data_IF_891560825561
#
_entry.id   IF_891560825561
#
_cell.length_a   1.000
_cell.length_b   1.000
_cell.length_c   1.000
_cell.angle_alpha   90.00
_cell.angle_beta   90.00
_cell.angle_gamma   90.00
#
_symmetry.space_group_name_H-M   'P 1'
#
loop_
_entity.id
_entity.type
_entity.pdbx_description
1 polymer ?
#
# COMPACT_ATOMS: atom_id res chain seq x y z
N UNK A 1 -8.81 4.36 -12.61
CA UNK A 1 -7.11 5.16 -12.14
C UNK A 1 -6.63 4.25 -12.94
N UNK A 2 -5.69 4.69 -14.05
CA UNK A 2 -5.14 4.47 -15.48
C UNK A 2 -3.76 3.69 -14.62
N UNK A 3 -4.01 2.17 -15.16
CA UNK A 3 -2.98 1.17 -14.55
C UNK A 3 -1.66 1.48 -15.28
N UNK A 4 -1.54 1.98 -16.16
CA UNK A 4 -0.23 2.00 -16.63
C UNK A 4 1.24 2.06 -15.49
N UNK A 5 1.95 1.12 -15.87
CA UNK A 5 3.20 0.71 -15.36
C UNK A 5 4.29 1.86 -15.90
N UNK A 6 4.24 2.25 -17.10
CA UNK A 6 4.85 2.94 -17.50
C UNK A 6 4.68 4.30 -17.90
N UNK A 7 5.84 5.67 -17.61
CA UNK A 7 5.27 6.87 -18.06
C UNK A 7 5.18 7.48 -19.04
N UNK A 8 6.00 6.87 -19.97
CA UNK A 8 5.77 7.25 -21.53
C UNK A 8 4.58 6.37 -22.23
N UNK A 9 4.10 5.19 -21.82
CA UNK A 9 2.79 4.73 -22.29
C UNK A 9 1.44 5.44 -21.72
N UNK A 10 1.52 6.02 -20.73
CA UNK A 10 0.90 6.94 -19.86
C UNK A 10 0.81 7.97 -20.46
N UNK A 11 1.89 8.91 -21.20
CA UNK A 11 1.50 10.52 -21.73
C UNK A 11 1.22 10.10 -22.89
N UNK A 12 1.44 9.26 -23.75
CA UNK A 12 0.92 8.73 -24.69
C UNK A 12 -0.33 8.78 -24.77
N UNK A 13 -0.99 7.64 -23.98
CA UNK A 13 -2.32 7.37 -23.87
C UNK A 13 -2.74 8.76 -23.75
N UNK A 14 -2.89 9.33 -22.61
CA UNK A 14 -3.22 11.01 -22.00
C UNK A 14 -3.84 11.78 -23.62
N UNK A 15 -2.00 11.83 -24.21
CA UNK A 15 -2.37 12.40 -25.45
C UNK A 15 -3.66 12.14 -26.75
N UNK A 16 -3.48 10.83 -26.74
CA UNK A 16 -4.76 9.97 -27.41
C UNK A 16 -6.26 9.96 -26.55
N UNK A 17 -6.12 10.33 -25.70
CA UNK A 17 -7.56 10.45 -25.23
C UNK A 17 -8.06 12.30 -25.28
N UNK A 18 -7.07 12.67 -25.07
CA UNK A 18 -7.74 14.19 -25.18
C UNK A 18 -7.50 14.60 -26.67
N UNK A 19 -7.10 14.15 -27.81
CA UNK A 19 -7.38 14.23 -29.02
C UNK A 19 -8.68 13.51 -29.10
N UNK A 20 -8.58 11.89 -29.15
CA UNK A 20 -9.95 11.47 -29.27
C UNK A 20 -11.06 12.18 -28.63
N UNK A 21 -11.82 12.87 -27.74
CA UNK A 21 -12.41 13.54 -27.29
C UNK A 21 -12.27 15.00 -27.53
N UNK A 22 -11.34 15.36 -28.36
CA UNK A 22 -11.43 17.14 -28.40
C UNK A 22 -11.54 17.81 -27.48
N UNK A 23 -10.99 17.42 -26.38
CA UNK A 23 -10.65 17.99 -24.93
C UNK A 23 -9.78 19.31 -24.51
N UNK A 24 -9.22 19.62 -25.41
CA UNK A 24 -7.89 20.47 -25.11
C UNK A 24 -8.03 21.08 -24.28
N UNK A 25 -9.69 22.20 -24.24
CA UNK A 25 -9.46 23.18 -24.12
C UNK A 25 -10.60 23.54 -21.95
N UNK A 26 -10.12 22.49 -21.46
CA UNK A 26 -10.87 22.34 -20.36
C UNK A 26 -9.94 22.68 -18.83
N UNK A 27 -9.94 23.45 -18.19
CA UNK A 27 -9.42 23.68 -16.84
C UNK A 27 -9.18 22.76 -16.37
N UNK A 28 -10.23 22.12 -15.90
CA UNK A 28 -10.65 20.82 -14.80
C UNK A 28 -9.52 19.80 -15.27
N UNK A 29 -9.17 19.31 -16.27
CA UNK A 29 -8.08 18.19 -17.08
C UNK A 29 -6.80 18.96 -16.84
N UNK A 30 -6.51 20.03 -16.89
CA UNK A 30 -4.66 20.24 -17.03
C UNK A 30 -4.49 20.70 -15.35
N UNK A 31 -5.76 20.57 -14.57
CA UNK A 31 -5.63 20.64 -13.01
C UNK A 31 -5.71 19.32 -12.62
N UNK A 32 -6.00 18.23 -13.24
CA UNK A 32 -6.32 16.97 -12.78
C UNK A 32 -5.16 16.31 -13.11
N UNK A 33 -4.26 16.66 -14.48
CA UNK A 33 -2.99 16.62 -15.01
C UNK A 33 -2.11 16.76 -14.13
N UNK A 34 -1.90 18.25 -13.92
CA UNK A 34 -0.96 18.94 -13.20
C UNK A 34 -0.37 18.04 -11.48
N UNK A 35 -1.95 17.50 -11.24
CA UNK A 35 -1.99 16.60 -9.68
C UNK A 35 -1.51 14.89 -10.56
N UNK A 36 -0.91 13.86 -11.68
CA UNK A 36 -0.78 12.86 -11.99
C UNK A 36 0.00 12.15 -11.10
N UNK A 37 1.33 13.12 -10.86
CA UNK A 37 2.10 12.55 -9.42
C UNK A 37 1.44 11.93 -8.23
N UNK A 38 0.12 12.22 -8.15
CA UNK A 38 -0.33 11.98 -7.17
C UNK A 38 -1.52 10.83 -7.53
N UNK A 39 -2.03 10.36 -8.62
CA UNK A 39 -2.82 9.59 -8.81
C UNK A 39 -2.55 8.59 -9.90
N UNK A 40 -1.60 8.91 -10.69
CA UNK A 40 -1.54 8.35 -11.79
C UNK A 40 -0.15 6.94 -11.74
N UNK A 41 -0.89 5.65 -11.56
CA UNK A 41 0.10 4.58 -11.09
C UNK A 41 1.65 4.59 -11.64
N UNK A 42 1.90 5.16 -12.52
CA UNK A 42 3.55 5.12 -13.43
C UNK A 42 3.75 6.02 -12.61
N UNK A 43 3.50 7.22 -11.95
CA UNK A 43 4.31 8.19 -10.87
C UNK A 43 4.51 8.06 -9.36
N UNK A 44 3.15 6.99 -8.86
CA UNK A 44 3.43 6.82 -7.25
C UNK A 44 4.06 5.72 -7.13
N UNK A 45 4.83 5.08 -7.78
CA UNK A 45 5.96 3.83 -7.84
C UNK A 45 6.56 4.23 -6.57
N UNK A 46 7.20 5.23 -6.41
CA UNK A 46 8.18 5.46 -5.42
C UNK A 46 7.50 5.68 -3.97
N UNK A 47 5.74 5.93 -4.40
CA UNK A 47 5.36 6.28 -3.19
C UNK A 47 4.54 5.24 -1.76
N UNK A 48 4.79 4.89 -0.97
CA UNK A 48 4.69 4.16 0.12
C UNK A 48 3.08 4.45 0.59
N UNK A 49 2.33 3.74 -0.31
CA UNK A 49 0.81 4.35 -0.38
C UNK A 49 0.01 2.80 0.49
N UNK A 50 1.12 1.75 1.37
CA UNK A 50 0.63 0.94 2.03
C UNK A 50 -0.78 0.13 1.86
N UNK A 51 -0.62 -0.20 0.18
CA UNK A 51 -1.88 -0.70 -0.76
C UNK A 51 -3.59 0.46 -0.55
N UNK A 52 -3.08 1.16 -0.05
CA UNK A 52 -4.47 1.80 0.23
C UNK A 52 -4.60 2.73 -1.28
N UNK A 53 -6.01 2.81 -2.14
CA UNK A 53 -5.98 3.69 -3.17
C UNK A 53 -6.48 4.45 -2.93
N UNK A 54 -6.07 5.54 -3.69
CA UNK A 54 -6.53 7.22 -3.36
C UNK A 54 -8.28 7.27 -3.25
N UNK A 55 -8.99 6.75 -3.19
CA UNK A 55 -10.49 6.59 -3.29
C UNK A 55 -11.38 6.10 -2.40
N UNK A 56 -10.48 4.81 -1.99
CA UNK A 56 -10.95 3.85 -0.94
C UNK A 56 -11.37 4.06 0.56
N UNK A 57 -10.82 5.42 0.93
CA UNK A 57 -11.46 5.96 2.03
C UNK A 57 -12.42 6.50 2.23
N UNK A 58 -12.62 7.76 0.84
CA UNK A 58 -14.12 8.20 0.74
C UNK A 58 -15.17 7.11 0.17
N UNK A 59 -14.37 6.42 -0.78
CA UNK A 59 -15.31 4.98 -1.37
C UNK A 59 -16.16 4.19 0.18
N UNK A 60 -15.40 3.97 0.95
CA UNK A 60 -15.44 3.07 2.12
C UNK A 60 -16.40 4.06 2.63
N UNK A 61 -16.35 4.80 3.50
CA UNK A 61 -17.06 5.81 4.15
C UNK A 61 -18.28 6.60 3.49
N UNK A 62 -18.18 6.67 1.94
CA UNK A 62 -19.63 7.17 1.29
C UNK A 62 -20.42 5.96 1.04
N UNK A 63 -19.71 4.18 1.45
CA UNK A 63 -20.96 3.26 1.05
C UNK A 63 -21.34 3.26 2.94
N UNK A 64 -20.38 3.18 3.62
CA UNK A 64 -21.15 3.25 4.91
C UNK A 64 -21.83 4.31 5.19
N UNK A 65 -22.22 5.36 4.63
CA UNK A 65 -23.23 6.47 4.80
C UNK A 65 -24.63 6.50 4.35
N UNK A 66 -24.23 5.69 2.80
CA UNK A 66 -25.65 5.54 1.82
C UNK A 66 -26.51 4.72 2.34
N UNK A 67 -26.56 3.85 3.42
CA UNK A 67 -27.67 3.31 3.72
C UNK A 67 -28.54 4.26 4.85
N UNK A 68 -27.51 5.28 5.38
CA UNK A 68 -28.40 5.86 6.43
C UNK A 68 -28.71 7.39 5.54
N UNK A 69 -28.37 7.67 4.59
CA UNK A 69 -28.61 8.75 3.55
C UNK A 69 -29.97 9.00 3.14
N UNK A 70 -30.99 9.99 3.26
CA UNK A 70 -31.88 9.86 1.91
C UNK A 70 -32.34 11.05 1.43
N UNK A 71 -32.97 10.98 0.26
CA UNK A 71 -32.75 12.66 -0.22
C UNK A 71 -33.77 13.81 0.03
N UNK A 72 -34.68 13.01 1.27
CA UNK A 72 -35.51 14.21 2.24
C UNK A 72 -35.39 15.13 3.41
N UNK A 73 -33.87 14.36 3.73
CA UNK A 73 -33.07 14.49 5.27
C UNK A 73 -32.58 16.34 4.67
N UNK A 74 -32.69 16.96 5.97
CA UNK A 74 -32.36 17.97 6.08
C UNK A 74 -30.87 17.94 6.81
N UNK A 75 -30.39 19.43 7.26
CA UNK A 75 -28.87 19.39 7.37
C UNK A 75 -28.64 18.61 8.79
N UNK A 76 -29.53 18.82 9.56
CA UNK A 76 -29.41 18.37 11.17
C UNK A 76 -29.41 17.20 11.40
N UNK A 77 -30.81 16.79 10.51
CA UNK A 77 -30.58 15.10 10.63
C UNK A 77 -29.46 14.03 9.44
N UNK A 78 -28.91 15.18 8.95
CA UNK A 78 -27.86 14.48 8.43
C UNK A 78 -26.86 14.72 9.35
N UNK A 79 -26.30 15.36 10.11
CA UNK A 79 -25.08 15.39 11.09
C UNK A 79 -25.47 14.07 12.32
N UNK A 80 -26.71 13.89 12.57
CA UNK A 80 -27.58 13.12 13.64
C UNK A 80 -27.41 11.85 12.77
N UNK A 81 -27.67 11.37 11.54
CA UNK A 81 -27.28 9.97 10.74
C UNK A 81 -25.30 10.06 10.96
N UNK A 82 -25.09 10.48 10.29
CA UNK A 82 -23.91 11.26 9.89
C UNK A 82 -22.94 10.40 11.80
N UNK A 83 -23.41 11.05 12.86
CA UNK A 83 -22.79 11.11 14.20
C UNK A 83 -22.64 9.43 14.57
N UNK A 84 -24.31 8.96 14.30
CA UNK A 84 -24.23 7.30 14.29
C UNK A 84 -23.62 6.60 13.38
N UNK A 85 -23.11 7.04 12.21
CA UNK A 85 -22.40 6.08 11.23
C UNK A 85 -20.79 5.92 12.25
N UNK A 86 -20.54 7.35 12.84
CA UNK A 86 -19.07 7.08 13.37
C UNK A 86 -19.10 6.63 14.42
N UNK A 87 -20.33 6.68 15.43
CA UNK A 87 -20.07 5.74 16.60
C UNK A 87 -19.94 4.47 16.09
N UNK A 88 -20.78 4.02 15.39
CA UNK A 88 -20.76 2.60 14.85
C UNK A 88 -19.49 1.91 14.66
N UNK A 89 -18.61 3.02 13.96
CA UNK A 89 -17.47 2.50 13.43
C UNK A 89 -16.72 2.84 14.55
N UNK A 90 -16.53 3.32 16.31
CA UNK A 90 -15.74 2.86 17.19
C UNK A 90 -16.21 2.11 17.84
N UNK A 91 -17.16 1.45 17.30
CA UNK A 91 -18.00 0.68 18.29
C UNK A 91 -17.48 -0.85 17.60
N UNK A 92 -17.26 -0.96 15.90
CA UNK A 92 -16.70 -2.02 15.68
C UNK A 92 -14.98 -2.24 15.98
N UNK A 93 -14.31 -1.28 15.80
CA UNK A 93 -13.20 -0.75 15.97
C UNK A 93 -12.59 -1.39 17.07
N UNK A 94 -13.68 -1.00 18.29
CA UNK A 94 -13.30 -0.93 19.41
C UNK A 94 -13.73 -2.75 20.12
N UNK A 95 -14.43 -3.51 19.19
CA UNK A 95 -14.70 -4.99 19.50
C UNK A 95 -13.71 -5.67 18.51
N UNK A 96 -13.17 -5.07 17.85
CA UNK A 96 -12.34 -5.71 17.12
C UNK A 96 -10.66 -5.54 17.73
N UNK A 97 -10.20 -4.20 18.32
CA UNK A 97 -9.19 -4.62 19.22
C UNK A 97 -9.41 -5.44 20.34
N UNK A 98 -10.34 -5.44 20.86
CA UNK A 98 -10.88 -6.27 21.82
C UNK A 98 -10.73 -8.17 21.71
N UNK A 99 -11.36 -8.27 20.53
CA UNK A 99 -11.05 -10.06 20.09
C UNK A 99 -9.64 -9.35 19.69
N UNK A 100 -9.48 -8.75 18.93
CA UNK A 100 -7.68 -9.29 18.63
C UNK A 100 -7.03 -9.69 19.84
N UNK A 101 -6.63 -8.72 20.84
CA UNK A 101 -6.06 -8.92 22.17
C UNK A 101 -6.44 -10.02 22.73
N UNK A 102 -7.60 -10.65 22.54
CA UNK A 102 -8.21 -11.71 23.52
C UNK A 102 -7.87 -12.88 22.32
N UNK A 103 -8.08 -13.27 21.41
CA UNK A 103 -7.58 -14.47 20.58
C UNK A 103 -6.67 -14.00 19.80
N UNK A 104 -5.24 -13.32 20.19
CA UNK A 104 -4.08 -13.33 19.82
C UNK A 104 -3.48 -14.98 20.03
N UNK A 105 -3.76 -15.84 19.31
CA UNK A 105 -3.03 -17.13 19.84
C UNK A 105 -1.51 -17.25 19.98
N UNK A 106 -1.09 -17.45 21.45
CA UNK A 106 0.09 -17.31 21.38
C UNK A 106 1.40 -18.16 20.98
N UNK A 107 0.39 -18.39 19.44
CA UNK A 107 1.38 -19.27 18.53
C UNK A 107 2.80 -18.56 17.58
N UNK A 108 3.66 -18.93 17.75
CA UNK A 108 4.70 -18.98 17.00
C UNK A 108 6.36 -18.07 17.64
N UNK A 109 5.83 -17.38 18.64
CA UNK A 109 6.78 -16.22 18.28
C UNK A 109 7.82 -16.19 19.78
N UNK A 110 8.31 -17.34 20.58
CA UNK A 110 9.09 -17.27 21.64
C UNK A 110 9.69 -17.22 21.40
N UNK A 111 10.77 -17.22 20.20
CA UNK A 111 12.33 -16.62 20.13
C UNK A 111 12.60 -15.74 19.44
N UNK A 112 11.43 -14.90 18.92
CA UNK A 112 11.93 -14.07 17.81
C UNK A 112 11.64 -12.59 18.68
N UNK A 113 13.00 -11.93 18.78
CA UNK A 113 12.76 -10.26 19.46
C UNK A 113 12.24 -9.48 18.98
N UNK A 114 12.38 -9.61 17.29
CA UNK A 114 11.35 -8.97 16.46
C UNK A 114 9.85 -8.73 16.75
N UNK A 115 9.45 -9.92 16.48
CA UNK A 115 8.18 -10.62 16.43
C UNK A 115 7.17 -9.98 18.37
N UNK A 116 8.17 -9.77 19.04
CA UNK A 116 8.02 -9.86 20.54
C UNK A 116 7.54 -8.35 20.70
N UNK A 117 8.10 -7.38 20.17
CA UNK A 117 8.42 -5.63 20.24
C UNK A 117 6.71 -5.28 19.03
N UNK A 118 7.01 -6.09 18.17
CA UNK A 118 5.93 -5.77 16.68
C UNK A 118 4.61 -6.23 17.73
N UNK A 119 4.31 -6.96 18.77
CA UNK A 119 2.76 -7.30 19.17
C UNK A 119 2.42 -6.29 19.80
N UNK A 120 3.36 -5.76 20.33
CA UNK A 120 3.28 -4.56 21.52
C UNK A 120 3.11 -3.60 21.00
N UNK A 121 3.28 -3.10 19.66
CA UNK A 121 3.36 -1.85 19.02
C UNK A 121 2.33 -1.68 17.44
N UNK A 122 2.00 -3.14 17.20
CA UNK A 122 1.55 -2.84 16.26
C UNK A 122 -0.55 -3.41 16.43
N UNK A 123 -1.29 -2.99 15.72
CA UNK A 123 -2.41 -3.42 15.84
C UNK A 123 -2.26 -5.33 15.26
N UNK A 124 -3.52 -5.66 15.38
CA UNK A 124 -3.32 -7.43 15.44
C UNK A 124 -3.34 -7.53 14.03
N UNK A 125 -4.01 -6.29 13.37
CA UNK A 125 -4.16 -6.83 11.31
C UNK A 125 -2.79 -6.51 11.19
N UNK A 126 -2.07 -5.42 11.62
CA UNK A 126 -0.82 -5.23 10.93
C UNK A 126 0.16 -6.16 11.57
N UNK A 127 0.50 -6.59 12.20
CA UNK A 127 0.89 -7.82 13.13
C UNK A 127 1.10 -9.44 12.38
N UNK A 128 -0.75 -9.09 11.99
CA UNK A 128 -0.68 -10.70 11.03
C UNK A 128 0.51 -10.60 9.62
N UNK A 129 0.19 -9.10 8.77
CA UNK A 129 1.00 -8.86 7.89
C UNK A 129 2.06 -9.17 7.80
N UNK A 130 2.91 -8.29 9.46
CA UNK A 130 4.00 -8.54 9.64
C UNK A 130 4.40 -9.88 9.46
N UNK A 131 4.31 -10.55 10.43
CA UNK A 131 3.92 -12.66 10.85
C UNK A 131 4.46 -13.19 9.67
N UNK A 132 3.36 -12.72 8.20
CA UNK A 132 3.26 -13.55 7.07
C UNK A 132 4.19 -12.59 6.51
N UNK A 133 4.27 -11.86 6.48
CA UNK A 133 6.47 -11.26 5.69
C UNK A 133 7.40 -11.69 6.43
N UNK A 134 7.36 -12.43 7.64
CA UNK A 134 8.57 -12.69 8.30
C UNK A 134 8.59 -13.94 8.46
N UNK A 135 7.34 -15.15 7.95
CA UNK A 135 7.37 -16.30 7.65
C UNK A 135 7.88 -16.67 6.43
N UNK A 136 7.14 -15.86 5.30
CA UNK A 136 8.22 -15.61 3.93
C UNK A 136 9.47 -15.81 4.01
N UNK A 137 9.92 -14.34 4.44
CA UNK A 137 11.34 -14.32 4.59
C UNK A 137 12.12 -15.27 5.26
N UNK A 138 11.79 -16.51 6.20
CA UNK A 138 12.27 -17.11 6.76
C UNK A 138 12.61 -18.50 5.67
N UNK A 139 11.88 -18.44 4.17
CA UNK A 139 11.74 -19.37 3.70
C UNK A 139 12.96 -18.79 2.36
N UNK A 140 13.25 -17.55 2.75
CA UNK A 140 14.09 -17.29 1.42
C UNK A 140 15.42 -17.47 0.93
N UNK A 141 15.71 -18.26 0.12
CA UNK A 141 16.87 -18.53 -0.02
C UNK A 141 17.46 -17.67 -1.06
N UNK A 142 18.69 -17.27 -1.47
CA UNK A 142 19.82 -16.84 -2.58
C UNK A 142 20.08 -18.01 -2.98
N UNK A 143 19.95 -17.68 -3.98
CA UNK A 143 20.12 -19.02 -5.26
C UNK A 143 21.27 -18.69 -5.98
N UNK A 144 21.81 -17.69 -6.51
CA UNK A 144 22.83 -16.98 -6.95
C UNK A 144 23.57 -15.21 -6.48
N UNK A 145 24.22 -15.08 -6.64
CA UNK A 145 24.97 -13.25 -6.04
C UNK A 145 26.22 -13.48 -7.36
N UNK A 146 26.25 -12.00 -7.25
CA UNK A 146 27.35 -11.88 -8.50
C UNK A 146 27.18 -10.36 -7.56
N UNK A 147 28.68 -10.22 -7.22
CA UNK A 147 29.55 -8.83 -6.92
C UNK A 147 30.93 -8.13 -8.06
N UNK A 148 29.65 -7.03 -8.46
CA UNK A 148 30.58 -6.16 -9.49
C UNK A 148 31.08 -5.27 -8.63
N UNK A 149 32.02 -4.13 -8.62
CA UNK A 149 32.63 -3.22 -8.26
C UNK A 149 31.71 -2.16 -7.63
N UNK A 150 30.44 -1.71 -8.37
CA UNK A 150 29.49 -0.92 -8.18
C UNK A 150 28.27 -1.42 -7.67
N UNK A 151 28.08 -2.50 -8.05
CA UNK A 151 26.64 -2.92 -7.85
C UNK A 151 26.81 -4.87 -7.43
N UNK A 152 26.22 -4.81 -5.94
CA UNK A 152 26.09 -6.36 -5.84
C UNK A 152 24.80 -6.82 -6.11
N UNK A 153 24.75 -7.89 -6.78
CA UNK A 153 22.58 -8.40 -7.47
C UNK A 153 23.32 -9.88 -6.60
N UNK A 154 21.36 -10.02 -5.99
CA UNK A 154 21.51 -11.49 -5.52
C UNK A 154 19.98 -11.74 -6.10
N UNK A 155 20.20 -13.22 -6.64
CA UNK A 155 18.72 -13.77 -7.08
C UNK A 155 18.16 -14.59 -5.97
N UNK A 156 17.13 -14.40 -5.58
CA UNK A 156 16.59 -14.75 -3.99
C UNK A 156 14.75 -15.37 -4.86
N UNK A 157 15.08 -16.45 -4.20
CA UNK A 157 13.51 -17.39 -4.25
C UNK A 157 12.98 -17.98 -3.06
N UNK A 158 12.01 -18.19 -3.37
CA UNK A 158 10.70 -18.93 -1.60
C UNK A 158 10.81 -20.15 -2.42
N UNK A 159 11.24 -20.41 -1.21
CA UNK A 159 10.65 -22.51 -1.43
C UNK A 159 9.64 -23.06 -2.06
N UNK A 160 8.15 -21.76 -1.33
CA UNK A 160 6.91 -22.28 -1.86
C UNK A 160 6.24 -20.95 -2.89
N UNK A 161 7.47 -20.26 -3.42
CA UNK A 161 6.52 -19.71 -4.44
C UNK A 161 7.45 -19.40 -6.05
N UNK A 162 6.37 -19.33 -7.11
CA UNK A 162 7.15 -19.30 -8.33
C UNK A 162 7.35 -18.18 -8.61
N UNK A 163 8.86 -17.90 -9.04
CA UNK A 163 9.08 -16.56 -9.49
C UNK A 163 10.55 -16.48 -8.81
N UNK A 164 11.39 -15.64 -9.39
CA UNK A 164 12.49 -15.28 -8.66
C UNK A 164 12.91 -13.61 -8.74
N UNK A 165 13.47 -13.25 -7.88
CA UNK A 165 13.40 -11.70 -7.53
C UNK A 165 14.99 -11.40 -7.14
N UNK A 166 15.20 -10.50 -8.04
CA UNK A 166 16.35 -9.60 -8.28
C UNK A 166 16.39 -8.36 -7.12
N UNK A 167 17.45 -8.85 -6.07
CA UNK A 167 17.66 -7.44 -5.09
C UNK A 167 19.07 -6.87 -5.80
N UNK A 168 19.62 -5.99 -5.50
CA UNK A 168 20.69 -5.09 -5.99
C UNK A 168 21.46 -4.40 -4.84
N UNK A 169 22.38 -3.91 -4.71
CA UNK A 169 22.72 -3.42 -3.52
C UNK A 169 24.08 -2.37 -4.67
N UNK A 170 23.56 -0.78 -4.10
CA UNK A 170 24.47 -0.12 -4.82
C UNK A 170 25.89 0.57 -3.91
N UNK A 171 26.78 0.02 -4.01
CA UNK A 171 27.98 0.54 -2.87
C UNK A 171 28.42 1.65 -2.77
N UNK A 172 28.08 2.73 -3.94
CA UNK A 172 28.22 3.94 -3.64
C UNK A 172 27.45 4.74 -2.82
N UNK A 173 25.83 4.49 -3.08
CA UNK A 173 25.00 5.27 -2.45
C UNK A 173 24.30 4.32 -1.19
N UNK A 174 24.93 3.22 -0.96
CA UNK A 174 24.68 2.20 0.08
C UNK A 174 22.82 1.91 0.48
N UNK A 175 22.44 1.71 -0.88
CA UNK A 175 20.98 1.32 -1.06
C UNK A 175 20.96 0.49 -1.80
N UNK A 176 19.56 -0.01 -1.04
CA UNK A 176 18.84 -1.85 -1.45
C UNK A 176 17.51 -1.12 -2.54
N UNK A 177 17.89 -2.16 -3.90
CA UNK A 177 16.81 -1.69 -4.49
C UNK A 177 16.17 -3.38 -4.81
N UNK A 178 15.06 -4.18 -4.74
CA UNK A 178 14.27 -5.01 -5.09
C UNK A 178 13.23 -4.81 -6.59
N UNK A 179 13.52 -5.54 -7.18
CA UNK A 179 12.49 -6.26 -8.58
C UNK A 179 10.98 -6.17 -7.96
N UNK A 180 10.53 -6.54 -6.78
CA UNK A 180 9.51 -6.38 -5.86
C UNK A 180 8.83 -4.75 -6.01
N UNK A 181 9.70 -3.62 -5.64
CA UNK A 181 9.53 -2.10 -5.26
C UNK A 181 8.15 -2.43 -4.08
N UNK A 182 8.09 -3.35 -3.48
CA UNK A 182 7.63 -3.11 -2.02
C UNK A 182 8.24 -2.32 -0.82
N UNK A 183 9.31 -2.21 -1.18
CA UNK A 183 10.27 -1.68 0.12
C UNK A 183 11.71 -0.97 -0.78
N UNK A 184 11.11 0.42 -1.82
CA UNK A 184 11.91 1.28 -2.50
C UNK A 184 12.64 1.77 -1.63
N UNK A 185 14.18 1.97 -1.58
CA UNK A 185 15.25 2.15 -1.07
C UNK A 185 15.07 2.46 0.76
N UNK A 186 14.87 1.59 1.66
CA UNK A 186 15.99 1.48 2.68
C UNK A 186 17.29 1.65 2.92
N UNK A 187 17.95 3.12 3.18
CA UNK A 187 19.04 3.44 3.50
C UNK A 187 19.55 2.51 4.68
N UNK A 188 20.07 1.72 4.66
CA UNK A 188 21.10 0.51 5.99
C UNK A 188 21.46 1.53 6.94
N UNK A 189 21.29 2.17 7.63
CA UNK A 189 21.82 2.95 8.87
C UNK A 189 21.86 1.56 9.69
N UNK A 190 22.87 0.89 9.52
CA UNK A 190 23.43 0.03 10.87
C UNK A 190 24.66 0.95 11.59
#
# INVERSE_FOLDING_TARGET
MFEFNDEIEFEKTWEDVIDTYAIHDRSWLDSIYKLKGKWAKCYMKNEFTLGVRSTQLSESLNGDLKDYLKSDLDVAEFFAHFDRVVEQKREEELEAEFNARKKFPQLGLKNSPLLKQAIQVYTPTIFRMLHDQYDLASVARIKNHQEDLLVHTYTVEFLHKLGEYIVSYDTADKTFSCSCRKFGYYVATF
#
